data_IF_512193132202
#
_entry.id   IF_512193132202
#
_cell.length_a   1.000
_cell.length_b   1.000
_cell.length_c   1.000
_cell.angle_alpha   90.00
_cell.angle_beta   90.00
_cell.angle_gamma   90.00
#
_symmetry.space_group_name_H-M   'P 1'
#
loop_
_entity.id
_entity.type
_entity.pdbx_description
1 polymer ?
#
# COMPACT_ATOMS: atom_id res chain seq x y z
N UNK A 1 20.73 -16.73 12.27
CA UNK A 1 20.79 -15.14 11.69
C UNK A 1 20.41 -14.66 12.83
N UNK A 2 21.50 -13.07 12.94
CA UNK A 2 21.24 -12.28 14.08
C UNK A 2 19.78 -11.37 13.99
N UNK A 3 19.52 -10.83 14.78
CA UNK A 3 18.32 -9.95 14.86
C UNK A 3 18.85 -8.62 14.06
N UNK A 4 19.94 -8.77 13.97
CA UNK A 4 20.24 -6.45 12.68
C UNK A 4 20.29 -7.51 11.56
N UNK A 5 20.67 -8.45 11.01
CA UNK A 5 20.63 -8.83 10.11
C UNK A 5 19.14 -9.38 9.37
N UNK A 6 18.24 -9.74 10.57
CA UNK A 6 16.78 -9.74 10.11
C UNK A 6 16.30 -8.45 9.73
N UNK A 7 16.27 -7.37 10.97
CA UNK A 7 15.81 -5.84 10.14
C UNK A 7 16.21 -5.64 9.35
N UNK A 8 17.43 -5.43 8.56
CA UNK A 8 18.11 -4.96 7.62
C UNK A 8 17.37 -5.76 6.51
N UNK A 9 17.67 -7.24 6.47
CA UNK A 9 16.80 -7.50 5.64
C UNK A 9 15.39 -7.53 5.23
N UNK A 10 14.29 -7.52 6.37
CA UNK A 10 12.96 -7.23 6.06
C UNK A 10 12.50 -5.84 5.67
N UNK A 11 13.60 -4.34 6.27
CA UNK A 11 13.47 -3.30 5.82
C UNK A 11 14.04 -2.83 4.13
N UNK A 12 15.19 -3.68 3.63
CA UNK A 12 15.40 -3.36 2.19
C UNK A 12 14.23 -4.02 1.62
N UNK A 13 13.56 -5.26 1.82
CA UNK A 13 12.32 -5.88 1.40
C UNK A 13 11.07 -5.37 1.19
N UNK A 14 10.95 -4.23 2.41
CA UNK A 14 10.01 -3.73 2.32
C UNK A 14 10.08 -1.97 1.41
N UNK A 15 11.38 -1.61 1.54
CA UNK A 15 11.96 -0.59 1.18
C UNK A 15 11.74 -0.63 -1.08
N UNK A 16 11.96 -2.57 -1.00
CA UNK A 16 11.62 -2.98 -2.32
C UNK A 16 9.87 -2.62 -2.84
N UNK A 17 9.45 -3.34 -1.77
CA UNK A 17 7.92 -2.82 -2.18
C UNK A 17 7.52 -1.67 -1.97
N UNK A 18 7.95 -0.65 -1.49
CA UNK A 18 7.38 0.52 -1.45
C UNK A 18 7.56 1.56 -2.83
N UNK A 19 8.77 0.67 -3.50
CA UNK A 19 9.92 1.26 -5.06
C UNK A 19 9.27 0.48 -6.07
N UNK A 20 8.71 -0.51 -5.82
CA UNK A 20 8.07 -0.91 -7.24
C UNK A 20 6.98 -1.35 -6.70
N UNK A 21 5.58 -0.88 -7.68
CA UNK A 21 4.33 -1.43 -7.66
C UNK A 21 3.75 -2.42 -8.20
N UNK A 22 4.74 -3.40 -7.80
CA UNK A 22 4.50 -4.98 -8.20
C UNK A 22 3.62 -5.59 -7.28
N UNK A 23 2.85 -6.41 -7.75
CA UNK A 23 1.86 -7.03 -6.86
C UNK A 23 0.92 -6.25 -5.65
N UNK A 24 1.03 -5.19 -6.47
CA UNK A 24 -0.17 -3.65 -5.58
C UNK A 24 -1.52 -4.37 -5.39
N UNK A 25 -2.09 -4.38 -4.22
CA UNK A 25 -3.64 -4.36 -3.87
C UNK A 25 -4.59 -3.19 -3.92
N UNK A 26 -4.11 -1.83 -4.00
CA UNK A 26 -5.15 -0.83 -3.90
C UNK A 26 -4.50 0.11 -5.02
N UNK A 27 -5.72 0.36 -5.77
CA UNK A 27 -5.76 1.78 -6.84
C UNK A 27 -5.78 3.06 -6.06
N UNK A 28 -5.25 4.15 -5.87
CA UNK A 28 -6.06 5.73 -5.68
C UNK A 28 -5.96 6.11 -6.62
N UNK A 29 -6.90 7.03 -6.87
CA UNK A 29 -7.41 7.66 -7.95
C UNK A 29 -7.58 9.22 -7.12
N UNK A 30 -6.99 10.23 -8.04
CA UNK A 30 -7.07 11.17 -7.49
C UNK A 30 -7.25 12.04 -8.41
N UNK A 31 -8.04 12.97 -7.91
CA UNK A 31 -8.63 14.29 -9.24
C UNK A 31 -9.86 13.57 -9.88
N UNK A 32 -10.35 14.76 -11.05
CA UNK A 32 -12.27 14.53 -11.59
C UNK A 32 -12.16 14.22 -12.79
N UNK A 33 -12.40 13.92 -13.54
CA UNK A 33 -12.36 13.56 -14.46
C UNK A 33 -11.35 13.73 -15.99
N UNK A 34 -11.06 14.68 -16.72
CA UNK A 34 -9.94 14.47 -17.90
C UNK A 34 -8.63 14.63 -16.66
N UNK A 35 -8.90 15.56 -15.17
CA UNK A 35 -7.46 15.22 -14.73
C UNK A 35 -7.50 14.28 -13.48
N UNK A 36 -7.95 13.31 -14.03
CA UNK A 36 -7.90 11.93 -12.57
C UNK A 36 -6.31 11.31 -12.77
N UNK A 37 -5.83 10.68 -12.04
CA UNK A 37 -4.58 9.67 -12.02
C UNK A 37 -4.80 9.17 -11.15
N UNK A 38 -3.92 7.45 -11.66
CA UNK A 38 -4.16 6.50 -10.60
C UNK A 38 -2.52 5.97 -10.21
N UNK A 39 -2.81 6.00 -9.07
CA UNK A 39 -1.83 5.64 -8.79
C UNK A 39 -1.90 4.37 -7.38
N UNK A 40 -0.50 3.17 -7.88
CA UNK A 40 -0.85 1.89 -7.84
C UNK A 40 0.01 1.68 -6.07
N UNK A 41 -0.36 1.19 -4.90
CA UNK A 41 -0.35 1.27 -3.88
C UNK A 41 -0.11 -0.06 -3.18
N UNK A 42 0.64 -0.39 -2.16
CA UNK A 42 0.13 -1.44 -1.42
C UNK A 42 -0.77 -0.97 0.18
N UNK A 43 -1.91 -1.88 0.12
CA UNK A 43 -2.70 -1.98 1.74
C UNK A 43 -1.80 -1.92 2.85
N UNK A 44 -0.76 -3.19 2.97
CA UNK A 44 0.02 -2.96 4.68
C UNK A 44 0.96 -2.30 4.43
N UNK A 45 1.08 -1.00 3.54
CA UNK A 45 2.42 0.03 3.84
C UNK A 45 1.74 1.28 4.32
N UNK A 46 0.31 1.11 3.49
CA UNK A 46 -0.41 2.20 4.27
C UNK A 46 -0.99 1.99 5.16
N UNK A 47 -1.60 1.09 5.81
CA UNK A 47 -1.85 0.40 7.13
C UNK A 47 -0.66 0.69 8.05
N UNK A 48 0.75 0.80 7.77
CA UNK A 48 1.57 0.53 8.48
C UNK A 48 1.88 1.89 8.94
N UNK A 49 1.85 3.03 7.59
CA UNK A 49 2.22 4.44 8.15
C UNK A 49 1.09 5.39 7.97
N UNK A 50 0.07 5.19 7.82
CA UNK A 50 -1.34 6.03 7.73
C UNK A 50 -2.64 5.57 8.83
N UNK A 51 -2.71 6.19 10.43
CA UNK A 51 -4.06 5.40 10.85
C UNK A 51 -5.34 5.86 9.86
N UNK A 52 -4.91 6.91 8.83
CA UNK A 52 -6.38 7.06 8.17
C UNK A 52 -6.70 5.93 7.18
N UNK A 53 -5.39 5.35 6.05
CA UNK A 53 -5.79 4.10 5.60
C UNK A 53 -6.03 2.35 6.76
N UNK A 54 -5.24 2.74 7.76
CA UNK A 54 -5.65 1.77 9.17
C UNK A 54 -7.09 1.53 9.04
N UNK A 55 -8.08 2.67 9.05
CA UNK A 55 -9.39 2.66 9.34
C UNK A 55 -10.00 2.57 8.01
N UNK A 56 -9.70 2.64 7.34
CA UNK A 56 -10.21 2.52 5.37
C UNK A 56 -10.55 0.93 5.04
N UNK A 57 -9.25 0.61 5.23
CA UNK A 57 -9.43 -0.65 5.05
C UNK A 57 -9.87 -1.59 5.88
N UNK A 58 -10.08 -1.55 7.56
CA UNK A 58 -10.24 -2.08 8.30
C UNK A 58 -12.50 -1.97 8.51
N UNK A 59 -12.69 -0.97 7.93
CA UNK A 59 -14.40 -0.32 8.10
C UNK A 59 -14.92 -0.78 7.20
N UNK A 60 -14.66 -1.20 6.14
CA UNK A 60 -15.09 -1.47 4.68
C UNK A 60 -15.13 -0.11 3.58
N UNK A 61 -14.73 0.87 3.92
CA UNK A 61 -14.66 2.37 3.53
C UNK A 61 -13.98 2.24 2.13
N UNK A 62 -12.97 1.75 1.76
CA UNK A 62 -12.62 1.04 0.61
C UNK A 62 -13.43 0.33 -0.14
N UNK A 63 -13.36 0.94 -1.72
CA UNK A 63 -14.53 0.21 -2.20
C UNK A 63 -13.37 -1.05 -3.02
N UNK A 64 -14.21 -2.42 -2.56
CA UNK A 64 -13.17 -3.40 -3.30
C UNK A 64 -13.62 -3.92 -4.98
N UNK A 65 -12.78 -4.21 -5.43
CA UNK A 65 -13.45 -4.75 -6.96
C UNK A 65 -12.44 -6.32 -6.83
N UNK A 66 -13.09 -6.82 -6.92
CA UNK A 66 -12.55 -8.38 -6.75
C UNK A 66 -11.15 -8.37 -5.67
N UNK A 67 -10.05 -8.81 -5.72
CA UNK A 67 -8.96 -9.00 -5.09
C UNK A 67 -8.14 -7.08 -4.92
N UNK A 68 -9.04 -6.44 -5.57
CA UNK A 68 -8.21 -4.70 -4.93
C UNK A 68 -9.08 -3.90 -4.57
N UNK A 69 -8.44 -3.15 -3.71
CA UNK A 69 -9.26 -1.90 -2.71
C UNK A 69 -8.42 -0.41 -3.63
#
# INVERSE_FOLDING_TARGET
MSLQTLSNTLLRDISNLYDKADNYDVKIQVGEDSNSEIFKAHSIILIARSNYFRTAFSNNWAKKEGDLY
#
